data_IF_827846975599
#
_entry.id   IF_827846975599
#
_cell.length_a   1.000
_cell.length_b   1.000
_cell.length_c   1.000
_cell.angle_alpha   90.00
_cell.angle_beta   90.00
_cell.angle_gamma   90.00
#
_symmetry.space_group_name_H-M   'P 1'
#
loop_
_entity.id
_entity.type
_entity.pdbx_description
1 polymer ?
#
# COMPACT_ATOMS: atom_id res chain seq x y z
N UNK A 1 -7.59 -4.25 2.34
CA UNK A 1 -7.91 -5.70 1.43
C UNK A 1 -8.40 -5.08 -0.12
N UNK A 2 -7.51 -5.40 -1.44
CA UNK A 2 -8.25 -4.88 -2.18
C UNK A 2 -9.46 -5.60 -2.55
N UNK A 3 -10.50 -4.90 -2.97
CA UNK A 3 -12.05 -5.15 -2.98
C UNK A 3 -11.76 -4.73 -4.75
N UNK A 4 -12.80 -5.78 -5.42
CA UNK A 4 -13.30 -5.91 -6.97
C UNK A 4 -14.57 -4.62 -6.46
N UNK A 5 -14.95 -4.01 -7.61
CA UNK A 5 -16.13 -3.04 -7.85
C UNK A 5 -17.13 -3.75 -7.30
N UNK A 6 -17.23 -4.97 -7.98
CA UNK A 6 -18.70 -5.63 -7.87
C UNK A 6 -18.61 -6.37 -6.42
N UNK A 7 -17.37 -6.37 -5.52
CA UNK A 7 -17.86 -6.84 -3.83
C UNK A 7 -17.99 -5.34 -3.26
N UNK A 8 -17.23 -4.75 -4.17
CA UNK A 8 -17.91 -3.17 -2.65
C UNK A 8 -19.31 -3.18 -3.23
N UNK A 9 -20.08 -3.05 -4.17
CA UNK A 9 -21.48 -2.95 -4.70
C UNK A 9 -22.20 -3.90 -3.72
N UNK A 10 -21.70 -5.44 -3.55
CA UNK A 10 -22.51 -6.38 -3.29
C UNK A 10 -22.61 -6.47 -1.63
N UNK A 11 -21.52 -5.82 -1.41
CA UNK A 11 -21.79 -5.09 0.67
C UNK A 11 -22.39 -4.34 0.48
N UNK A 12 -22.09 -3.40 -0.32
CA UNK A 12 -23.67 -1.75 -0.25
C UNK A 12 -24.86 -2.05 -0.19
N UNK A 13 -24.91 -2.89 -0.97
CA UNK A 13 -26.62 -3.27 -1.03
C UNK A 13 -26.78 -4.37 -0.40
N UNK A 14 -26.19 -5.79 0.45
CA UNK A 14 -26.50 -6.45 1.87
C UNK A 14 -26.70 -5.30 2.85
N UNK A 15 -26.28 -4.15 2.72
CA UNK A 15 -25.92 -3.07 4.25
C UNK A 15 -27.51 -2.66 4.08
N UNK A 16 -27.61 -2.27 2.89
CA UNK A 16 -29.28 -1.53 2.61
C UNK A 16 -30.33 -2.22 2.85
N UNK A 17 -30.06 -3.85 2.39
CA UNK A 17 -31.40 -4.47 2.65
C UNK A 17 -31.37 -4.72 4.61
N UNK A 18 -30.39 -4.78 5.50
CA UNK A 18 -30.51 -4.70 6.26
C UNK A 18 -30.81 -3.17 7.19
N UNK A 19 -30.87 -2.15 6.35
CA UNK A 19 -31.27 -0.85 6.70
C UNK A 19 -32.99 -0.41 6.96
N UNK A 20 -33.22 -1.02 5.61
CA UNK A 20 -34.61 -1.73 4.94
C UNK A 20 -35.60 -2.66 6.06
N UNK A 21 -34.79 -3.69 6.30
CA UNK A 21 -35.27 -4.59 7.31
C UNK A 21 -34.91 -4.38 8.71
N UNK A 22 -34.59 -3.48 9.61
CA UNK A 22 -34.52 -2.63 10.66
C UNK A 22 -36.06 -1.37 10.61
N UNK A 23 -35.79 -0.83 9.80
CA UNK A 23 -36.96 0.48 9.68
C UNK A 23 -38.15 -0.43 9.60
N UNK A 24 -38.38 -1.46 8.78
CA UNK A 24 -39.74 -2.32 8.52
C UNK A 24 -40.29 -2.89 9.88
N UNK A 25 -39.44 -3.06 10.37
CA UNK A 25 -39.07 -3.59 11.81
C UNK A 25 -39.90 -2.78 12.83
N UNK A 26 -38.81 -1.67 12.76
CA UNK A 26 -39.54 -0.88 13.80
C UNK A 26 -40.48 -0.44 13.43
N UNK A 27 -41.32 0.22 12.34
CA UNK A 27 -42.14 0.89 11.86
C UNK A 27 -43.38 -0.17 12.34
N UNK A 28 -43.21 -1.21 11.99
CA UNK A 28 -44.34 -2.81 12.11
C UNK A 28 -44.36 -2.69 13.74
N UNK A 29 -43.35 -2.71 14.31
CA UNK A 29 -43.51 -2.79 15.96
C UNK A 29 -44.49 -0.97 16.44
N UNK A 30 -44.10 -0.10 15.63
CA UNK A 30 -45.03 1.08 15.97
C UNK A 30 -46.33 1.26 15.59
N UNK A 31 -46.63 0.11 14.58
CA UNK A 31 -47.68 0.12 13.87
C UNK A 31 -49.03 -0.41 14.72
N UNK A 32 -48.34 -1.84 15.76
CA UNK A 32 -49.08 -2.49 16.17
C UNK A 32 -49.23 -1.97 17.62
N UNK A 33 -48.33 -1.29 18.29
CA UNK A 33 -48.38 -0.55 19.62
C UNK A 33 -49.35 0.36 19.60
N UNK A 34 -49.73 0.82 18.05
CA UNK A 34 -50.94 2.05 17.92
C UNK A 34 -52.14 1.01 17.80
N UNK A 35 -52.05 -0.05 16.67
CA UNK A 35 -53.26 -0.51 16.43
C UNK A 35 -53.98 -1.36 18.27
N UNK A 36 -53.12 -2.03 18.82
CA UNK A 36 -53.35 -2.21 19.62
C UNK A 36 -54.36 -1.56 20.91
N UNK A 37 -54.01 -0.20 20.80
CA UNK A 37 -54.08 1.09 21.98
C UNK A 37 -56.04 1.15 21.01
N UNK A 38 -56.04 1.45 19.48
CA UNK A 38 -57.06 1.57 18.98
C UNK A 38 -58.01 0.70 19.26
N UNK A 39 -57.54 -0.08 19.29
CA UNK A 39 -58.60 -1.81 19.46
C UNK A 39 -58.84 -1.84 21.14
N UNK A 40 -58.56 -1.28 21.64
CA UNK A 40 -58.78 -1.03 23.07
C UNK A 40 -60.19 0.44 23.09
N UNK A 41 -59.81 1.40 22.13
CA UNK A 41 -60.80 2.88 22.14
C UNK A 41 -61.66 1.95 21.56
N UNK A 42 -62.01 1.57 20.47
CA UNK A 42 -62.72 0.91 19.40
C UNK A 42 -63.84 0.16 20.95
N UNK A 43 -63.02 -0.81 21.34
CA UNK A 43 -64.05 -1.68 22.39
C UNK A 43 -64.56 -0.57 23.21
N UNK A 44 -64.02 0.41 24.04
CA UNK A 44 -64.71 1.18 24.97
C UNK A 44 -65.57 1.79 24.42
N UNK A 45 -65.49 2.53 22.73
CA UNK A 45 -66.41 3.58 22.89
C UNK A 45 -67.71 2.23 22.21
N UNK A 46 -67.53 0.92 21.70
CA UNK A 46 -68.77 0.50 21.30
C UNK A 46 -69.89 -0.06 22.58
N UNK A 47 -69.08 0.15 24.03
CA UNK A 47 -69.90 -0.14 25.16
C UNK A 47 -69.69 1.40 26.02
N UNK A 48 -70.09 2.26 25.74
CA UNK A 48 -69.50 3.57 26.33
C UNK A 48 -70.55 3.51 27.57
N UNK A 49 -71.72 3.42 27.76
CA UNK A 49 -72.32 3.46 28.79
C UNK A 49 -71.97 2.64 29.72
N UNK A 50 -71.32 1.16 29.71
CA UNK A 50 -71.03 0.93 30.70
C UNK A 50 -69.87 1.20 31.21
N UNK A 51 -68.44 1.50 30.06
CA UNK A 51 -67.56 2.12 30.68
C UNK A 51 -67.56 3.59 31.63
N UNK A 52 -68.48 4.27 31.19
CA UNK A 52 -68.96 5.39 32.20
C UNK A 52 -69.28 5.06 33.38
N UNK A 53 -70.05 4.27 33.58
CA UNK A 53 -70.79 3.55 34.64
C UNK A 53 -69.75 3.05 35.84
N UNK A 54 -69.06 2.17 35.13
CA UNK A 54 -67.81 1.78 35.75
C UNK A 54 -66.98 3.08 36.46
N UNK A 55 -66.88 3.77 35.35
CA UNK A 55 -65.38 4.93 35.52
C UNK A 55 -66.48 5.60 36.98
N UNK A 56 -67.67 5.83 36.90
CA UNK A 56 -68.76 6.50 37.99
C UNK A 56 -69.05 5.66 39.06
N UNK A 57 -68.60 4.87 39.35
CA UNK A 57 -68.84 3.93 40.31
C UNK A 57 -67.67 3.56 40.52
N UNK A 58 -66.32 3.63 40.11
CA UNK A 58 -65.31 3.13 40.96
C UNK A 58 -64.74 4.35 41.92
N UNK A 59 -63.96 4.04 42.98
CA UNK A 59 -62.84 4.84 43.88
C UNK A 59 -61.97 4.94 43.17
N UNK A 60 -61.02 3.90 43.52
CA UNK A 60 -59.63 3.76 43.14
C UNK A 60 -59.11 2.36 41.90
N UNK A 61 -60.17 1.65 41.77
CA UNK A 61 -60.37 0.41 40.96
C UNK A 61 -60.74 0.30 39.42
N UNK A 62 -60.91 1.23 38.90
CA UNK A 62 -61.84 1.45 37.62
C UNK A 62 -60.60 1.30 36.56
N UNK A 63 -59.32 1.23 36.90
CA UNK A 63 -58.69 0.10 35.84
C UNK A 63 -58.93 -0.68 35.84
N UNK A 64 -58.41 -1.80 36.81
CA UNK A 64 -58.44 -2.86 37.49
C UNK A 64 -59.92 -3.70 36.66
N UNK A 65 -60.87 -2.91 37.53
CA UNK A 65 -62.40 -3.31 36.74
C UNK A 65 -62.67 -2.95 35.48
N UNK A 66 -62.31 -2.31 34.29
CA UNK A 66 -62.15 -1.96 33.06
C UNK A 66 -61.17 -3.12 31.88
N UNK A 67 -60.18 -3.28 32.70
CA UNK A 67 -59.54 -4.56 32.31
C UNK A 67 -59.82 -5.66 32.52
N UNK A 68 -60.39 -6.17 33.64
CA UNK A 68 -61.26 -7.87 33.61
C UNK A 68 -62.76 -7.51 32.70
N UNK A 69 -63.31 -6.52 33.12
CA UNK A 69 -64.83 -6.52 32.06
C UNK A 69 -64.53 -6.98 30.47
N UNK A 70 -63.62 -5.84 30.10
CA UNK A 70 -63.70 -6.03 28.19
C UNK A 70 -62.28 -6.91 27.97
N UNK A 71 -61.53 -7.43 29.02
CA UNK A 71 -60.22 -8.51 28.72
C UNK A 71 -59.34 -7.00 28.11
N UNK A 72 -59.18 -6.16 28.42
CA UNK A 72 -58.16 -4.71 27.73
C UNK A 72 -56.70 -5.42 28.99
N UNK A 73 -56.18 -4.80 27.82
CA UNK A 73 -54.67 -4.41 28.93
C UNK A 73 -54.29 -3.27 29.42
N UNK A 74 -53.18 -3.13 30.73
CA UNK A 74 -53.20 -2.10 31.30
C UNK A 74 -52.77 -0.96 30.37
N UNK A 75 -52.31 -0.62 29.41
CA UNK A 75 -51.85 0.22 28.37
C UNK A 75 -53.35 0.48 27.44
N UNK A 76 -54.46 -0.34 27.59
CA UNK A 76 -55.70 0.22 26.81
C UNK A 76 -56.39 0.72 28.19
N UNK A 77 -56.68 0.26 29.39
CA UNK A 77 -57.50 0.54 30.16
C UNK A 77 -57.30 1.45 30.44
N UNK A 78 -55.96 2.45 30.73
CA UNK A 78 -55.17 4.09 31.37
C UNK A 78 -55.48 4.62 29.67
N UNK A 79 -55.01 4.53 28.17
CA UNK A 79 -55.78 5.14 27.53
C UNK A 79 -57.85 5.64 27.28
N UNK A 80 -58.13 5.01 27.97
CA UNK A 80 -59.79 4.57 28.07
C UNK A 80 -59.55 5.80 29.26
N UNK A 81 -58.78 5.62 30.47
CA UNK A 81 -58.88 6.81 31.40
C UNK A 81 -58.94 7.91 30.78
N UNK A 82 -57.86 8.17 30.27
CA UNK A 82 -57.04 9.64 29.88
C UNK A 82 -57.83 10.05 28.31
N UNK A 83 -59.05 9.40 28.55
CA UNK A 83 -60.07 9.82 27.00
C UNK A 83 -60.96 10.82 27.45
N UNK A 84 -60.83 11.84 26.64
CA UNK A 84 -61.26 13.25 26.53
C UNK A 84 -62.52 13.21 26.23
N UNK A 85 -64.32 13.86 26.94
CA UNK A 85 -64.92 13.16 26.80
C UNK A 85 -65.69 13.86 25.31
N UNK A 86 -64.88 14.97 24.85
CA UNK A 86 -64.86 15.07 23.18
C UNK A 86 -64.94 14.16 22.72
N UNK A 87 -63.78 12.95 22.60
CA UNK A 87 -63.75 11.71 22.05
C UNK A 87 -64.77 10.95 22.02
N UNK A 88 -65.80 10.85 22.85
CA UNK A 88 -67.17 10.47 22.68
C UNK A 88 -68.45 10.74 22.01
N UNK A 89 -67.73 11.14 20.90
CA UNK A 89 -68.68 11.80 19.75
C UNK A 89 -68.73 10.62 18.33
N UNK A 90 -69.80 10.27 18.21
CA UNK A 90 -69.78 9.13 16.66
C UNK A 90 -69.02 9.54 15.65
N UNK A 91 -68.82 10.85 15.10
CA UNK A 91 -67.85 11.14 14.38
C UNK A 91 -66.12 10.33 14.53
N UNK A 92 -66.13 10.80 16.24
CA UNK A 92 -64.36 10.27 16.29
C UNK A 92 -64.28 8.69 16.39
N UNK A 93 -65.56 8.18 16.62
CA UNK A 93 -65.24 5.96 16.14
C UNK A 93 -64.99 6.28 15.03
N UNK A 94 -66.12 6.60 13.66
CA UNK A 94 -65.29 6.95 12.42
C UNK A 94 -63.98 7.17 12.01
N UNK A 95 -63.41 8.04 12.80
CA UNK A 95 -62.16 8.20 12.40
C UNK A 95 -60.97 7.25 12.73
N UNK A 96 -61.38 6.93 14.27
CA UNK A 96 -60.74 5.61 14.88
C UNK A 96 -60.50 4.25 14.14
N UNK A 97 -61.65 3.76 13.50
CA UNK A 97 -62.19 2.91 13.08
C UNK A 97 -61.19 2.50 11.43
N UNK A 98 -61.24 4.15 10.52
CA UNK A 98 -60.61 4.07 9.47
C UNK A 98 -59.23 3.88 9.87
N UNK A 99 -58.31 5.05 11.28
CA UNK A 99 -56.99 4.63 11.10
C UNK A 99 -56.64 3.39 11.90
N UNK A 100 -57.32 2.55 12.13
CA UNK A 100 -57.54 0.63 12.74
C UNK A 100 -57.42 0.15 11.32
N UNK A 101 -58.43 0.87 10.39
CA UNK A 101 -58.21 -0.30 8.73
C UNK A 101 -56.90 -0.30 8.20
N UNK A 102 -56.39 1.50 8.34
CA UNK A 102 -55.05 1.52 7.68
C UNK A 102 -54.06 0.96 7.94
N UNK A 103 -54.12 0.72 9.92
CA UNK A 103 -52.79 0.42 9.95
C UNK A 103 -53.01 -1.20 9.88
N UNK A 104 -54.13 -1.78 9.65
CA UNK A 104 -53.98 -3.39 9.33
C UNK A 104 -53.57 -3.72 8.20
N UNK A 105 -53.84 -2.37 7.49
CA UNK A 105 -53.22 -2.55 6.15
C UNK A 105 -51.81 -2.72 6.10
N UNK A 106 -51.42 -1.86 6.48
CA UNK A 106 -49.67 -1.20 6.91
C UNK A 106 -48.86 -2.31 7.23
N UNK A 107 -49.98 -3.18 8.91
CA UNK A 107 -49.27 -4.02 9.02
C UNK A 107 -48.77 -5.31 8.18
N UNK A 108 -50.34 -5.38 7.47
CA UNK A 108 -50.23 -6.43 6.65
C UNK A 108 -48.88 -6.59 5.60
N UNK A 109 -48.86 -5.36 4.98
CA UNK A 109 -47.92 -4.90 3.97
C UNK A 109 -46.45 -5.23 4.43
N UNK A 110 -46.26 -5.26 6.11
CA UNK A 110 -44.72 -4.50 6.30
C UNK A 110 -44.68 -6.07 6.81
N UNK A 111 -45.66 -7.26 7.23
CA UNK A 111 -44.97 -8.52 7.31
C UNK A 111 -44.83 -9.18 6.48
N UNK A 112 -45.07 -8.86 4.71
CA UNK A 112 -45.61 -9.59 3.53
C UNK A 112 -44.04 -8.94 3.58
N UNK A 113 -43.72 -7.84 3.51
CA UNK A 113 -42.08 -7.07 3.21
C UNK A 113 -40.70 -7.67 3.75
N UNK A 114 -41.01 -8.20 5.48
CA UNK A 114 -40.31 -8.59 6.01
C UNK A 114 -40.15 -9.88 5.87
N UNK A 115 -41.28 -10.98 5.45
CA UNK A 115 -41.32 -12.25 4.66
C UNK A 115 -40.62 -12.87 3.27
N UNK A 116 -40.74 -11.33 2.63
CA UNK A 116 -40.28 -11.76 1.26
C UNK A 116 -39.24 -10.59 0.71
N UNK A 117 -38.27 -11.95 0.00
CA UNK A 117 -36.73 -11.04 0.07
C UNK A 117 -36.79 -10.53 -1.36
N UNK A 118 -38.13 -10.98 -2.79
CA UNK A 118 -38.00 -10.48 -3.89
C UNK A 118 -38.59 -9.03 -3.83
N UNK A 119 -39.81 -8.91 -2.67
CA UNK A 119 -40.45 -7.33 -2.53
C UNK A 119 -39.46 -6.56 -1.69
N UNK A 120 -38.51 -6.90 -0.90
CA UNK A 120 -37.81 -6.38 -0.01
C UNK A 120 -36.45 -5.47 -0.81
N UNK A 121 -35.95 -6.53 -2.10
CA UNK A 121 -35.24 -6.09 -2.80
C UNK A 121 -36.10 -4.91 -4.20
N UNK A 122 -37.33 -4.98 -4.28
CA UNK A 122 -38.03 -4.06 -4.89
C UNK A 122 -38.09 -2.77 -4.17
N UNK A 123 -38.57 -2.87 -3.29
CA UNK A 123 -38.58 -1.36 -2.80
C UNK A 123 -36.96 -1.12 -2.49
N UNK A 124 -36.10 -2.00 -2.03
CA UNK A 124 -34.35 -1.45 -2.10
C UNK A 124 -33.92 -0.34 -3.89
N UNK A 125 -34.45 -1.33 -4.92
CA UNK A 125 -34.32 -1.21 -6.66
C UNK A 125 -35.51 0.27 -6.31
N UNK A 126 -36.48 0.53 -5.87
CA UNK A 126 -37.46 1.57 -6.26
C UNK A 126 -36.60 3.09 -5.47
N UNK A 127 -35.92 2.86 -4.52
CA UNK A 127 -35.50 4.03 -3.52
C UNK A 127 -34.36 4.33 -4.23
N UNK A 128 -33.27 3.21 -4.87
CA UNK A 128 -32.06 3.58 -5.43
C UNK A 128 -32.95 4.31 -6.87
N UNK A 129 -33.61 4.02 -7.70
CA UNK A 129 -34.25 4.43 -8.58
C UNK A 129 -34.58 5.93 -8.39
N UNK A 130 -35.24 5.96 -7.29
CA UNK A 130 -35.55 7.74 -6.78
C UNK A 130 -34.73 8.67 -6.45
N UNK A 131 -33.61 7.77 -5.64
CA UNK A 131 -31.94 8.59 -5.87
C UNK A 131 -31.19 8.88 -7.02
N UNK A 132 -31.11 7.95 -7.81
CA UNK A 132 -31.03 8.41 -9.28
C UNK A 132 -31.49 9.16 -10.12
N UNK A 133 -32.94 9.70 -10.11
CA UNK A 133 -33.53 10.49 -10.96
C UNK A 133 -33.74 11.79 -10.01
N UNK A 134 -33.31 11.56 -8.90
CA UNK A 134 -33.21 13.17 -8.53
C UNK A 134 -32.08 13.49 -8.30
N UNK A 135 -30.48 12.76 -8.06
CA UNK A 135 -28.94 13.31 -7.80
C UNK A 135 -28.26 12.65 -9.43
N UNK A 136 -28.71 11.36 -10.43
CA UNK A 136 -28.04 11.75 -11.27
C UNK A 136 -27.65 12.66 -12.25
N UNK A 137 -25.89 12.73 -12.53
CA UNK A 137 -25.77 13.66 -13.52
C UNK A 137 -25.25 12.50 -14.50
N UNK A 138 -25.38 13.61 -15.86
CA UNK A 138 -24.91 13.04 -17.28
C UNK A 138 -22.72 12.28 -16.88
N UNK A 139 -22.74 11.37 -17.62
CA UNK A 139 -21.10 10.63 -17.50
C UNK A 139 -20.41 12.21 -17.25
N UNK A 140 -19.69 12.49 -16.81
CA UNK A 140 -18.14 13.79 -17.30
C UNK A 140 -17.27 13.23 -18.32
N UNK A 141 -16.92 11.94 -18.09
CA UNK A 141 -16.11 11.33 -18.81
C UNK A 141 -16.49 10.47 -20.14
N UNK A 142 -16.15 10.96 -21.14
CA UNK A 142 -17.12 10.80 -22.58
C UNK A 142 -15.98 9.18 -23.07
N UNK A 143 -16.76 8.27 -23.55
CA UNK A 143 -16.11 7.37 -24.03
C UNK A 143 -16.18 7.39 -25.23
N UNK A 144 -15.01 7.33 -25.63
CA UNK A 144 -14.28 7.58 -27.34
C UNK A 144 -13.54 6.12 -27.88
N UNK A 145 -13.94 5.60 -28.90
CA UNK A 145 -13.53 4.65 -29.43
C UNK A 145 -12.42 5.39 -30.15
N UNK A 146 -11.21 4.87 -29.53
CA UNK A 146 -9.79 4.92 -29.66
C UNK A 146 -9.33 5.02 -31.68
N UNK A 147 -9.55 5.37 -31.76
CA UNK A 147 -8.73 5.45 -33.52
C UNK A 147 -7.61 5.65 -33.53
N UNK A 148 -7.05 6.10 -32.48
CA UNK A 148 -5.05 5.67 -32.33
C UNK A 148 -4.65 5.82 -30.89
N UNK A 149 -4.11 4.08 -30.66
CA UNK A 149 -3.37 4.45 -29.67
C UNK A 149 -2.46 5.28 -29.17
N UNK A 150 -2.81 6.52 -28.45
CA UNK A 150 -1.96 6.93 -27.94
C UNK A 150 -1.35 6.27 -26.91
N UNK A 151 -0.16 6.09 -26.62
CA UNK A 151 0.37 5.81 -25.52
C UNK A 151 0.71 6.82 -23.91
N UNK A 152 -0.09 6.09 -23.34
CA UNK A 152 -0.37 7.27 -21.88
C UNK A 152 0.93 7.61 -21.52
N UNK A 153 2.40 7.07 -21.81
CA UNK A 153 3.67 7.32 -21.41
C UNK A 153 3.98 8.66 -22.56
N UNK A 154 3.25 8.82 -23.87
CA UNK A 154 3.85 10.15 -24.56
C UNK A 154 3.42 11.18 -23.78
N UNK A 155 2.12 11.16 -22.70
CA UNK A 155 1.14 12.11 -22.32
C UNK A 155 2.02 12.78 -20.76
N UNK A 156 3.10 11.78 -20.78
CA UNK A 156 3.69 11.80 -18.72
C UNK A 156 5.13 12.81 -19.37
N UNK A 157 5.53 13.92 -18.64
CA UNK A 157 6.72 14.04 -19.02
C UNK A 157 7.54 13.58 -18.16
N UNK A 158 9.14 12.81 -19.14
CA UNK A 158 10.01 12.62 -18.18
C UNK A 158 10.78 13.22 -17.24
N UNK A 159 10.86 12.78 -15.86
CA UNK A 159 11.81 13.53 -15.25
C UNK A 159 12.32 12.61 -14.31
N UNK A 160 13.76 12.55 -13.70
CA UNK A 160 14.70 11.77 -13.24
C UNK A 160 13.43 12.09 -11.25
N UNK A 161 13.52 10.63 -11.04
CA UNK A 161 12.68 10.43 -10.00
C UNK A 161 13.89 9.65 -8.73
N UNK A 162 13.32 10.13 -7.24
CA UNK A 162 14.31 9.30 -6.45
C UNK A 162 12.92 8.56 -5.83
N UNK A 163 13.17 6.87 -6.18
CA UNK A 163 11.84 6.12 -5.79
C UNK A 163 12.68 5.37 -4.22
N UNK A 164 11.75 5.22 -3.23
CA UNK A 164 12.07 5.17 -2.24
C UNK A 164 11.31 3.92 -1.22
N UNK A 165 11.42 2.43 -0.68
CA UNK A 165 11.26 1.43 -0.51
C UNK A 165 11.22 1.61 1.19
N UNK A 166 10.27 1.27 2.06
CA UNK A 166 10.61 0.87 3.31
C UNK A 166 10.56 -0.10 4.13
N UNK A 167 10.79 -0.77 5.05
CA UNK A 167 10.54 -2.36 5.20
C UNK A 167 9.23 -2.71 5.10
N UNK A 168 8.72 -1.86 5.80
CA UNK A 168 7.04 -2.37 5.93
C UNK A 168 6.23 -1.90 4.85
N UNK A 169 6.90 -2.19 3.95
CA UNK A 169 6.36 -2.24 2.04
C UNK A 169 5.61 -0.33 1.89
N UNK A 170 5.84 0.53 1.76
CA UNK A 170 5.62 2.03 1.73
C UNK A 170 6.77 2.24 0.80
N UNK A 171 6.72 2.52 -0.33
CA UNK A 171 6.92 3.05 -1.70
C UNK A 171 6.35 4.52 -1.84
N UNK A 172 7.14 5.62 -2.65
CA UNK A 172 6.42 6.76 -2.45
C UNK A 172 7.91 7.07 -4.49
N UNK A 173 7.56 8.50 -4.94
CA UNK A 173 8.45 8.76 -6.03
C UNK A 173 8.63 10.12 -5.65
N UNK A 174 9.21 10.70 -5.77
CA UNK A 174 9.61 12.30 -5.24
C UNK A 174 10.67 13.07 -6.13
N UNK A 175 10.71 13.83 -6.97
CA UNK A 175 10.98 14.64 -7.64
C UNK A 175 12.72 14.85 -7.36
N UNK A 176 13.70 14.20 -8.32
CA UNK A 176 15.22 14.05 -7.92
C UNK A 176 15.61 15.89 -7.51
N UNK A 177 14.73 17.16 -7.92
CA UNK A 177 15.10 18.60 -7.85
C UNK A 177 14.75 18.50 -6.27
N UNK A 178 13.70 17.90 -6.44
CA UNK A 178 13.07 18.32 -4.29
C UNK A 178 14.56 18.18 -3.11
N UNK A 179 15.48 17.60 -3.62
CA UNK A 179 16.74 16.99 -2.95
C UNK A 179 18.16 18.16 -3.32
N UNK A 180 18.06 19.09 -2.74
CA UNK A 180 19.30 19.86 -2.69
C UNK A 180 20.67 19.70 -2.50
N UNK A 181 22.08 20.06 -3.47
CA UNK A 181 23.05 19.47 -3.19
C UNK A 181 23.14 20.24 -1.47
N UNK A 182 24.04 19.53 -0.77
CA UNK A 182 25.05 19.88 -0.05
C UNK A 182 26.43 19.23 0.22
N UNK A 183 27.49 20.03 1.16
CA UNK A 183 28.74 19.85 1.06
C UNK A 183 28.69 18.56 1.90
N UNK A 184 29.97 17.81 1.53
CA UNK A 184 30.23 17.04 2.15
C UNK A 184 30.40 17.09 4.13
N UNK A 185 29.98 16.19 4.51
CA UNK A 185 30.13 16.09 6.22
C UNK A 185 28.79 17.26 6.63
N UNK A 186 27.62 17.26 5.57
CA UNK A 186 26.49 18.08 6.42
C UNK A 186 25.92 16.65 7.10
N UNK A 187 24.90 17.09 7.88
CA UNK A 187 23.93 16.92 8.59
C UNK A 187 22.49 16.24 8.37
N UNK A 188 22.04 16.22 6.37
CA UNK A 188 21.53 16.23 5.96
C UNK A 188 19.64 16.76 6.37
N UNK A 189 18.90 16.04 5.34
CA UNK A 189 17.42 17.11 5.78
C UNK A 189 16.86 15.72 5.88
N UNK A 190 15.58 15.94 6.42
CA UNK A 190 14.01 14.62 6.60
C UNK A 190 13.87 14.21 5.25
N UNK A 191 14.38 13.20 4.95
CA UNK A 191 13.74 12.37 3.24
C UNK A 191 12.66 12.05 3.48
N UNK A 192 12.15 11.07 4.54
CA UNK A 192 10.62 10.22 4.84
C UNK A 192 10.24 10.38 6.42
N UNK A 193 9.30 10.71 6.42
CA UNK A 193 8.54 9.97 8.20
C UNK A 193 7.95 8.56 7.64
N UNK A 194 9.20 7.89 8.85
CA UNK A 194 8.74 6.12 8.92
C UNK A 194 7.64 6.65 10.51
N UNK A 195 7.12 4.92 10.20
CA UNK A 195 6.42 4.87 11.68
C UNK A 195 7.81 4.67 13.09
N UNK A 196 7.48 4.56 13.60
CA UNK A 196 9.07 4.04 14.96
C UNK A 196 9.32 2.55 14.50
N UNK A 197 9.01 1.95 14.05
CA UNK A 197 9.16 0.55 13.72
C UNK A 197 9.57 0.21 12.48
N UNK A 198 9.47 1.65 11.36
CA UNK A 198 9.70 0.67 9.87
C UNK A 198 10.86 2.11 9.53
N UNK A 199 11.75 1.16 8.37
CA UNK A 199 12.98 1.76 8.11
C UNK A 199 13.14 1.48 6.45
N UNK A 200 13.82 2.48 6.31
CA UNK A 200 14.12 2.39 4.39
C UNK A 200 15.21 1.55 4.13
N UNK A 201 14.47 0.77 3.20
CA UNK A 201 15.53 -0.41 3.08
C UNK A 201 16.20 -0.30 1.34
N UNK A 202 15.51 0.24 1.08
CA UNK A 202 16.18 0.95 -0.49
C UNK A 202 15.68 2.30 -0.99
N UNK A 203 16.73 2.63 -1.52
CA UNK A 203 16.70 3.89 -2.60
C UNK A 203 17.37 4.06 -4.08
N UNK A 204 17.12 4.44 -4.97
CA UNK A 204 17.49 4.33 -6.03
C UNK A 204 16.86 5.81 -6.96
N UNK A 205 17.53 5.82 -7.92
CA UNK A 205 17.02 7.56 -9.09
C UNK A 205 16.86 6.50 -10.41
N UNK A 206 15.43 7.05 -11.18
CA UNK A 206 15.20 6.73 -11.81
C UNK A 206 14.20 7.58 -13.16
N UNK A 207 13.79 7.35 -14.33
CA UNK A 207 12.97 8.05 -14.69
C UNK A 207 11.55 7.67 -14.71
N UNK A 208 11.14 8.91 -14.86
CA UNK A 208 9.19 8.34 -14.76
C UNK A 208 8.60 6.82 -15.94
N UNK A 209 9.57 7.28 -17.09
CA UNK A 209 9.58 6.35 -18.07
C UNK A 209 10.23 4.80 -17.94
N UNK A 210 10.78 5.01 -16.78
CA UNK A 210 11.62 3.26 -16.40
C UNK A 210 10.75 2.52 -15.72
N UNK A 211 11.07 1.06 -16.64
CA UNK A 211 10.26 0.09 -15.25
C UNK A 211 11.15 -0.33 -14.55
N UNK A 212 9.98 0.02 -13.26
CA UNK A 212 10.64 -0.64 -12.10
C UNK A 212 10.26 -2.24 -11.84
N UNK A 213 11.18 -2.52 -11.98
CA UNK A 213 11.29 -4.17 -11.11
C UNK A 213 11.44 -4.89 -9.98
N UNK A 214 10.07 -5.42 -9.30
CA UNK A 214 9.95 -5.01 -7.71
C UNK A 214 10.52 -7.22 -7.50
N UNK A 215 11.06 -7.37 -6.98
CA UNK A 215 11.94 -9.11 -6.34
C UNK A 215 11.16 -9.20 -5.16
N UNK A 216 10.79 -9.88 -5.47
CA UNK A 216 10.13 -10.59 -3.58
C UNK A 216 11.05 -11.65 -2.92
N UNK A 217 10.66 -11.64 -1.83
CA UNK A 217 11.22 -13.02 -0.73
C UNK A 217 10.96 -14.23 -1.19
N UNK A 218 9.70 -14.71 -2.12
CA UNK A 218 9.40 -15.64 -3.06
C UNK A 218 10.08 -16.06 -4.05
N UNK A 219 10.82 -15.09 -4.79
CA UNK A 219 11.68 -15.02 -6.11
C UNK A 219 10.61 -14.63 -7.03
N UNK A 220 9.93 -13.88 -6.48
CA UNK A 220 8.70 -13.46 -7.40
C UNK A 220 9.55 -12.15 -8.58
N UNK A 221 8.77 -11.79 -9.56
CA UNK A 221 9.12 -10.29 -10.05
C UNK A 221 7.59 -9.58 -10.72
N UNK A 222 7.71 -8.44 -9.91
CA UNK A 222 6.69 -7.84 -11.04
C UNK A 222 7.10 -6.08 -11.37
N UNK A 223 6.54 -6.16 -12.39
CA UNK A 223 6.30 -4.91 -13.19
C UNK A 223 5.45 -3.84 -13.64
N UNK A 224 6.72 -2.38 -12.67
CA UNK A 224 5.46 -1.41 -13.21
C UNK A 224 6.25 0.10 -13.85
N UNK A 225 5.80 0.64 -14.38
CA UNK A 225 6.43 2.45 -15.23
C UNK A 225 6.58 2.78 -13.88
N UNK A 226 7.56 3.82 -13.43
CA UNK A 226 7.90 5.14 -12.76
C UNK A 226 6.62 5.59 -12.68
N UNK A 227 6.31 6.04 -13.40
CA UNK A 227 5.19 7.14 -13.39
C UNK A 227 3.66 6.67 -12.75
N UNK A 228 3.75 5.00 -12.81
CA UNK A 228 2.46 4.03 -11.81
C UNK A 228 2.56 4.53 -10.54
N UNK A 229 4.27 5.31 -9.92
CA UNK A 229 4.25 5.37 -8.80
C UNK A 229 3.38 6.41 -8.05
N UNK A 230 2.91 6.65 -6.90
CA UNK A 230 2.60 7.98 -6.69
C UNK A 230 3.64 8.48 -6.47
N UNK A 231 3.49 10.20 -6.90
CA UNK A 231 4.12 11.21 -6.49
C UNK A 231 3.83 11.23 -4.69
N UNK A 232 5.09 11.66 -4.22
CA UNK A 232 4.41 12.57 -2.73
C UNK A 232 5.77 13.23 -2.45
N UNK A 233 5.60 13.77 -1.51
CA UNK A 233 6.64 15.04 -1.34
C UNK A 233 7.72 14.36 0.03
N UNK A 234 9.00 14.93 0.21
CA UNK A 234 10.09 14.84 1.17
C UNK A 234 9.65 13.60 2.36
N UNK A 235 8.82 14.15 3.11
CA UNK A 235 8.11 13.84 4.65
C UNK A 235 7.42 12.87 4.07
N UNK A 236 6.75 12.41 3.58
CA UNK A 236 5.16 12.19 3.09
C UNK A 236 5.90 10.17 3.23
N UNK A 237 4.90 9.77 4.01
CA UNK A 237 4.93 8.27 4.03
C UNK A 237 5.16 7.55 2.74
N UNK A 238 4.10 8.24 1.68
CA UNK A 238 4.40 6.79 0.78
C UNK A 238 2.99 6.19 0.46
N UNK A 239 3.00 5.39 -0.73
CA UNK A 239 2.13 4.40 -0.40
C UNK A 239 2.43 3.08 -0.28
N UNK A 240 1.05 2.04 0.13
CA UNK A 240 1.76 0.49 0.53
C UNK A 240 1.53 -0.56 -0.90
N UNK A 241 3.30 -0.90 -0.81
CA UNK A 241 3.31 -1.74 -1.81
C UNK A 241 2.01 -2.49 -2.91
N UNK A 242 1.34 -3.02 -2.14
CA UNK A 242 0.25 -3.95 -2.49
C UNK A 242 -1.14 -3.38 -2.98
N UNK A 243 -0.97 -1.64 -2.70
CA UNK A 243 -1.73 -1.06 -3.85
C UNK A 243 -1.57 -0.84 -5.25
N UNK A 244 -0.15 -1.20 -5.74
CA UNK A 244 0.87 -0.86 -6.79
C UNK A 244 0.80 -2.43 -7.73
N UNK A 245 1.19 -3.09 -6.93
CA UNK A 245 1.42 -4.70 -7.16
C UNK A 245 0.70 -5.83 -6.68
N UNK A 246 -0.06 -6.56 -7.09
CA UNK A 246 -0.71 -8.14 -6.41
C UNK A 246 0.56 -8.90 -6.03
N UNK A 247 1.08 -8.46 -5.27
CA UNK A 247 1.77 -9.59 -3.73
C UNK A 247 1.14 -10.36 -2.87
N UNK A 248 1.49 -11.62 -2.55
CA UNK A 248 0.96 -12.45 -2.05
C UNK A 248 0.73 -12.33 -0.42
N UNK A 249 -0.07 -12.84 0.21
CA UNK A 249 -0.16 -12.78 1.83
C UNK A 249 1.01 -13.30 2.44
N UNK A 250 1.72 -12.19 3.07
CA UNK A 250 3.14 -12.56 3.78
C UNK A 250 4.59 -12.47 2.64
N UNK A 251 4.30 -12.30 1.60
CA UNK A 251 5.30 -11.99 0.67
C UNK A 251 5.67 -10.56 0.59
N UNK A 252 7.00 -10.01 0.58
CA UNK A 252 7.69 -8.74 0.60
C UNK A 252 8.60 -8.54 -0.21
N UNK A 253 8.51 -7.01 -0.69
CA UNK A 253 9.90 -6.78 -1.66
C UNK A 253 11.11 -6.98 -1.27
N UNK A 254 11.87 -7.34 -1.89
CA UNK A 254 13.28 -7.55 -0.80
C UNK A 254 14.27 -6.74 -2.20
N UNK A 255 14.31 -6.60 -3.19
CA UNK A 255 15.16 -5.88 -4.13
C UNK A 255 14.41 -4.72 -5.30
N UNK A 256 14.87 -4.03 -5.59
CA UNK A 256 13.78 -2.67 -6.96
C UNK A 256 15.05 -2.70 -7.92
N UNK A 257 14.95 -2.81 -8.75
CA UNK A 257 15.82 -2.24 -10.25
C UNK A 257 14.86 -1.49 -10.87
N UNK A 258 15.48 -0.76 -11.77
CA UNK A 258 15.00 0.23 -12.37
C UNK A 258 15.92 -0.30 -14.02
N UNK A 259 15.21 -0.22 -15.64
CA UNK A 259 15.57 -0.67 -16.74
C UNK A 259 14.74 0.11 -17.75
N UNK A 260 15.15 0.39 -18.68
CA UNK A 260 14.64 1.61 -19.55
C UNK A 260 14.03 0.64 -20.76
N UNK A 261 14.64 -0.48 -21.16
CA UNK A 261 14.41 -1.18 -22.47
C UNK A 261 14.03 -2.99 -22.00
N UNK A 262 13.01 -3.45 -22.26
CA UNK A 262 12.79 -4.81 -22.17
C UNK A 262 13.03 -5.58 -22.89
N UNK A 263 13.24 -5.17 -24.68
CA UNK A 263 13.47 -5.54 -25.98
C UNK A 263 15.11 -5.85 -26.16
N UNK A 264 15.78 -5.08 -25.66
CA UNK A 264 17.88 -4.96 -26.14
C UNK A 264 17.43 -7.08 -26.23
N UNK A 265 18.15 -7.16 -27.14
CA UNK A 265 19.09 -8.57 -27.55
C UNK A 265 20.34 -8.50 -26.92
N UNK A 266 20.78 -9.65 -26.28
CA UNK A 266 21.63 -10.01 -25.12
C UNK A 266 21.83 -9.18 -24.17
N UNK A 267 20.59 -8.61 -23.21
CA UNK A 267 20.23 -8.10 -22.01
C UNK A 267 20.00 -9.27 -21.05
N UNK A 268 21.11 -9.16 -20.06
CA UNK A 268 20.73 -10.32 -18.68
C UNK A 268 20.50 -9.43 -17.60
N UNK A 269 20.07 -10.29 -16.62
CA UNK A 269 19.56 -9.52 -15.35
C UNK A 269 20.88 -10.15 -14.42
N UNK A 270 21.96 -9.72 -14.05
CA UNK A 270 22.95 -10.51 -13.07
C UNK A 270 22.56 -9.87 -11.38
N UNK A 271 22.40 -11.27 -10.90
CA UNK A 271 21.35 -10.82 -9.51
C UNK A 271 22.47 -11.50 -8.28
N UNK A 272 22.95 -11.07 -7.39
CA UNK A 272 23.67 -11.51 -6.76
C UNK A 272 22.70 -11.90 -5.25
N UNK A 273 22.99 -12.50 -4.77
CA UNK A 273 22.30 -12.92 -3.02
C UNK A 273 23.15 -12.50 -1.71
N UNK A 274 22.60 -12.06 -0.72
CA UNK A 274 23.10 -11.97 0.95
C UNK A 274 24.62 -12.75 0.84
N UNK A 275 23.75 -14.38 0.85
CA UNK A 275 24.85 -15.38 0.96
C UNK A 275 26.47 -15.68 0.01
N UNK A 276 26.04 -14.76 -1.17
CA UNK A 276 27.13 -14.42 -2.41
C UNK A 276 26.97 -15.44 -3.29
N UNK A 277 26.19 -15.78 -3.75
CA UNK A 277 25.40 -16.72 -4.79
C UNK A 277 25.05 -15.71 -5.81
N UNK A 278 25.59 -15.66 -6.80
CA UNK A 278 25.44 -15.02 -8.25
C UNK A 278 24.45 -15.62 -9.46
N UNK A 279 23.53 -15.74 -10.18
CA UNK A 279 22.81 -16.09 -11.21
C UNK A 279 23.10 -14.90 -11.83
N UNK A 280 22.82 -15.65 -13.45
CA UNK A 280 23.18 -14.30 -14.69
C UNK A 280 21.44 -15.10 -15.61
N UNK A 281 20.35 -14.28 -15.88
CA UNK A 281 18.91 -14.09 -16.15
C UNK A 281 18.63 -13.69 -17.46
N UNK A 282 18.45 -14.07 -18.38
CA UNK A 282 17.99 -13.68 -20.23
C UNK A 282 16.98 -12.83 -19.63
N UNK A 283 16.61 -11.51 -19.90
CA UNK A 283 15.85 -10.52 -19.39
C UNK A 283 14.50 -10.87 -20.59
N UNK A 284 14.68 -11.65 -22.00
CA UNK A 284 13.62 -12.43 -22.40
C UNK A 284 12.84 -13.15 -22.17
N UNK A 285 13.35 -13.80 -20.88
CA UNK A 285 12.56 -14.66 -20.13
C UNK A 285 11.60 -14.21 -19.02
N UNK A 286 11.32 -12.60 -19.28
CA UNK A 286 11.01 -12.11 -18.08
C UNK A 286 9.80 -11.13 -19.16
N UNK A 287 9.99 -11.31 -20.25
CA UNK A 287 8.70 -10.42 -22.02
C UNK A 287 7.34 -10.73 -21.55
N UNK A 288 7.10 -11.60 -20.74
CA UNK A 288 5.62 -12.00 -20.49
C UNK A 288 5.17 -11.77 -18.72
N UNK A 289 5.87 -11.01 -18.28
CA UNK A 289 5.42 -10.36 -16.70
C UNK A 289 3.91 -9.50 -17.01
N UNK A 290 3.18 -10.83 -16.39
CA UNK A 290 2.09 -10.80 -15.98
C UNK A 290 1.49 -10.04 -14.52
N UNK A 291 0.27 -9.22 -14.23
CA UNK A 291 0.15 -8.32 -12.83
C UNK A 291 0.54 -9.32 -11.90
N UNK A 292 0.05 -10.46 -11.86
CA UNK A 292 0.72 -11.38 -10.74
C UNK A 292 1.72 -11.93 -10.35
N UNK A 293 2.88 -11.31 -11.23
CA UNK A 293 4.19 -11.41 -11.06
C UNK A 293 4.36 -12.88 -11.95
N UNK A 294 6.20 -12.84 -11.95
CA UNK A 294 6.44 -14.40 -12.35
C UNK A 294 7.63 -14.53 -11.48
N UNK A 295 7.82 -15.90 -11.40
CA UNK A 295 8.91 -16.19 -10.84
C UNK A 295 10.18 -16.11 -11.12
N UNK A 296 11.17 -15.34 -10.89
CA UNK A 296 12.50 -15.15 -11.52
C UNK A 296 13.63 -15.85 -11.16
N UNK A 297 13.83 -16.55 -9.56
CA UNK A 297 14.64 -16.99 -8.94
C UNK A 297 14.21 -17.81 -7.97
N UNK A 298 14.78 -19.17 -7.81
CA UNK A 298 14.62 -19.44 -6.36
C UNK A 298 16.25 -19.14 -5.16
N UNK A 299 15.64 -19.13 -3.82
CA UNK A 299 16.57 -18.62 -3.19
C UNK A 299 16.98 -19.82 -2.29
N UNK A 300 17.84 -20.13 -1.58
CA UNK A 300 18.33 -21.01 -0.28
C UNK A 300 17.24 -20.41 0.39
N UNK A 301 17.26 -21.29 1.46
CA UNK A 301 16.66 -20.82 2.52
C UNK A 301 17.40 -19.93 3.68
N UNK A 302 16.82 -19.00 4.34
CA UNK A 302 17.62 -17.74 5.50
C UNK A 302 18.58 -16.78 4.35
N UNK A 303 18.49 -16.95 2.46
CA UNK A 303 18.97 -15.97 1.91
C UNK A 303 18.58 -15.15 1.26
N UNK A 304 18.80 -13.64 0.65
CA UNK A 304 18.13 -12.31 0.35
C UNK A 304 18.63 -12.45 -1.14
N UNK A 305 17.87 -11.93 -2.05
CA UNK A 305 18.55 -10.94 -2.94
C UNK A 305 18.77 -9.45 -2.49
N UNK A 306 20.30 -9.15 -2.86
CA UNK A 306 20.79 -8.03 -2.41
C UNK A 306 21.21 -7.25 -3.56
N UNK A 307 21.33 -7.54 -5.01
CA UNK A 307 21.35 -6.33 -6.58
C UNK A 307 21.11 -6.96 -7.61
N UNK A 308 20.46 -6.76 -8.09
CA UNK A 308 20.00 -7.23 -9.30
C UNK A 308 20.82 -6.14 -10.43
N UNK A 309 21.44 -6.40 -11.67
CA UNK A 309 22.28 -5.46 -12.36
C UNK A 309 21.76 -6.14 -13.97
N UNK A 310 21.75 -4.84 -14.45
CA UNK A 310 21.54 -5.55 -16.37
C UNK A 310 23.18 -4.90 -16.31
N UNK A 311 22.87 -6.17 -17.07
CA UNK A 311 24.16 -6.77 -17.91
C UNK A 311 24.33 -7.15 -19.43
N UNK A 312 25.19 -7.06 -20.39
CA UNK A 312 25.24 -7.16 -21.62
C UNK A 312 25.78 -8.59 -21.93
N UNK A 313 26.64 -9.25 -21.69
CA UNK A 313 27.51 -10.19 -21.48
C UNK A 313 29.20 -10.27 -21.81
N UNK A 314 29.01 -8.92 -21.54
CA UNK A 314 30.76 -8.43 -21.79
C UNK A 314 30.94 -7.57 -20.54
N UNK A 315 30.72 -7.58 -19.31
CA UNK A 315 30.66 -7.04 -18.55
C UNK A 315 31.59 -7.62 -17.52
N UNK A 316 32.12 -6.93 -16.47
CA UNK A 316 33.20 -7.22 -15.11
C UNK A 316 32.42 -6.81 -14.05
N UNK A 317 31.61 -7.98 -13.46
CA UNK A 317 30.85 -7.86 -11.94
C UNK A 317 32.42 -8.07 -10.61
N UNK A 318 31.85 -6.36 -10.23
CA UNK A 318 32.16 -6.73 -9.01
C UNK A 318 31.10 -6.87 -7.65
N UNK A 319 31.61 -8.32 -6.65
CA UNK A 319 30.79 -8.12 -5.65
C UNK A 319 31.35 -7.37 -4.49
N UNK A 320 31.11 -7.07 -3.53
CA UNK A 320 31.31 -6.58 -2.49
C UNK A 320 30.30 -6.99 -1.01
N UNK A 321 31.42 -6.96 -0.05
CA UNK A 321 30.83 -7.96 1.43
C UNK A 321 31.13 -6.57 2.73
N UNK A 322 30.24 -7.17 3.48
CA UNK A 322 30.48 -6.11 4.94
C UNK A 322 31.71 -5.91 5.36
N UNK A 323 32.49 -6.82 6.23
CA UNK A 323 33.26 -6.71 6.47
C UNK A 323 34.64 -6.20 5.58
N UNK A 324 34.29 -5.63 4.11
CA UNK A 324 35.50 -4.93 3.27
C UNK A 324 35.84 -5.90 2.55
N UNK A 325 35.72 -6.82 2.41
CA UNK A 325 36.22 -7.86 0.80
C UNK A 325 35.33 -7.78 -0.49
N UNK A 326 36.23 -7.88 -1.62
CA UNK A 326 35.51 -7.57 -2.41
C UNK A 326 36.32 -8.64 -3.54
N UNK A 327 35.48 -9.10 -4.80
CA UNK A 327 35.53 -9.82 -5.93
C UNK A 327 35.41 -9.46 -7.31
N UNK A 328 36.29 -9.13 -8.20
CA UNK A 328 36.15 -8.85 -9.93
C UNK A 328 36.30 -9.90 -11.04
N UNK A 329 34.90 -10.47 -11.22
CA UNK A 329 35.28 -11.36 -12.71
C UNK A 329 34.59 -11.05 -13.48
N UNK A 330 34.97 -11.88 -14.87
CA UNK A 330 33.79 -11.85 -15.89
C UNK A 330 32.31 -12.38 -15.53
N UNK A 331 31.56 -11.97 -16.03
CA UNK A 331 29.94 -11.93 -16.13
C UNK A 331 30.09 -13.26 -17.11
N UNK A 332 31.05 -13.82 -18.14
CA UNK A 332 30.67 -14.64 -19.03
C UNK A 332 31.21 -16.33 -17.47
N UNK A 333 32.18 -15.75 -17.09
CA UNK A 333 32.20 -16.88 -15.90
C UNK A 333 30.70 -17.69 -14.82
N UNK A 334 29.80 -16.70 -15.58
CA UNK A 334 28.12 -17.53 -14.90
C UNK A 334 27.53 -17.61 -15.84
N UNK A 335 27.23 -18.52 -16.27
CA UNK A 335 26.26 -19.28 -17.10
C UNK A 335 24.70 -18.61 -17.23
N UNK A 336 24.58 -18.43 -18.34
CA UNK A 336 22.92 -17.80 -18.45
C UNK A 336 21.99 -18.60 -17.82
N UNK A 337 20.98 -18.48 -16.82
CA UNK A 337 20.39 -19.61 -16.18
C UNK A 337 18.69 -19.57 -16.47
N UNK A 338 17.85 -20.49 -16.39
CA UNK A 338 16.63 -20.42 -16.16
C UNK A 338 16.00 -19.78 -15.56
N UNK A 339 14.70 -19.45 -15.20
CA UNK A 339 13.84 -18.30 -13.90
C UNK A 339 14.34 -19.33 -12.60
N UNK A 340 13.84 -20.59 -12.65
CA UNK A 340 14.09 -21.31 -11.41
C UNK A 340 15.16 -21.96 -11.51
N UNK A 341 16.69 -21.35 -11.39
CA UNK A 341 17.80 -21.97 -11.20
C UNK A 341 18.08 -21.41 -9.72
N UNK A 342 18.77 -21.92 -8.96
CA UNK A 342 19.46 -20.90 -7.72
C UNK A 342 20.56 -20.04 -7.91
N UNK A 343 21.50 -20.63 -9.30
CA UNK A 343 22.86 -20.14 -9.42
C UNK A 343 23.97 -20.74 -8.99
N UNK A 344 25.08 -19.44 -9.13
CA UNK A 344 26.99 -20.10 -8.84
C UNK A 344 27.23 -19.26 -7.62
N UNK A 345 28.44 -20.05 -6.94
CA UNK A 345 28.41 -19.35 -6.27
C UNK A 345 29.71 -18.07 -6.42
N UNK A 346 29.06 -16.74 -6.66
CA UNK A 346 30.19 -15.12 -6.81
C UNK A 346 31.26 -15.13 -6.05
N UNK A 347 30.74 -15.53 -4.47
CA UNK A 347 32.66 -15.00 -3.23
C UNK A 347 31.87 -15.84 -2.82
N UNK A 348 33.45 -16.45 -2.01
CA UNK A 348 33.26 -17.01 -0.40
C UNK A 348 33.28 -16.26 0.09
N UNK A 349 32.23 -16.01 1.12
CA UNK A 349 32.16 -15.15 2.92
C UNK A 349 33.02 -15.92 3.59
N UNK A 350 33.75 -15.25 4.98
CA UNK A 350 33.68 -15.61 5.61
C UNK A 350 32.91 -15.20 6.71
N UNK A 351 32.94 -16.15 8.23
CA UNK A 351 31.91 -16.50 9.41
C UNK A 351 31.23 -14.88 9.71
N UNK A 352 29.78 -14.93 9.91
CA UNK A 352 29.52 -13.38 9.49
C UNK A 352 29.31 -12.80 8.66
N UNK A 353 30.16 -12.78 7.65
CA UNK A 353 29.69 -11.90 6.58
C UNK A 353 29.01 -11.51 5.54
N UNK A 354 28.40 -11.36 4.92
CA UNK A 354 27.29 -11.28 4.06
C UNK A 354 27.71 -10.38 2.91
N UNK A 355 27.88 -10.54 1.74
CA UNK A 355 27.20 -9.52 0.58
C UNK A 355 26.73 -7.68 0.72
N UNK A 356 27.04 -6.75 0.52
CA UNK A 356 26.31 -5.43 0.47
C UNK A 356 25.67 -5.45 -0.31
N UNK A 357 26.42 -5.55 -1.30
CA UNK A 357 26.08 -4.96 -3.06
C UNK A 357 27.22 -5.53 -4.40
N UNK A 358 26.58 -5.42 -5.50
CA UNK A 358 27.24 -5.40 -6.53
C UNK A 358 27.06 -4.74 -7.37
N UNK A 359 28.35 -4.01 -8.33
CA UNK A 359 28.19 -3.24 -9.46
C UNK A 359 28.99 -3.58 -10.88
N UNK A 360 28.76 -3.86 -11.92
CA UNK A 360 29.54 -3.18 -13.32
C UNK A 360 30.90 -2.73 -13.52
N UNK A 361 32.34 -3.70 -13.02
CA UNK A 361 33.72 -2.55 -13.34
C UNK A 361 33.81 -2.12 -14.07
N UNK A 362 33.78 -1.07 -14.29
CA UNK A 362 33.67 -0.33 -15.51
C UNK A 362 35.08 0.36 -15.54
N UNK A 363 36.09 0.02 -16.59
CA UNK A 363 37.44 0.91 -16.81
C UNK A 363 37.36 2.46 -16.89
N UNK A 364 38.26 2.84 -16.24
CA UNK A 364 38.08 4.21 -16.04
C UNK A 364 37.32 4.90 -15.63
N UNK A 365 36.79 3.88 -14.56
CA UNK A 365 35.71 4.54 -13.64
C UNK A 365 35.74 4.23 -11.90
N UNK A 366 35.43 4.85 -10.94
CA UNK A 366 36.19 4.59 -9.47
C UNK A 366 34.55 3.70 -8.39
N UNK A 367 35.26 2.91 -7.69
CA UNK A 367 34.04 2.18 -6.78
C UNK A 367 33.79 3.32 -5.45
N UNK A 368 32.79 3.76 -5.62
CA UNK A 368 32.56 4.14 -4.40
C UNK A 368 32.30 3.54 -3.28
N UNK A 369 32.89 3.56 -2.60
CA UNK A 369 32.35 2.55 -1.21
C UNK A 369 32.16 3.47 0.28
N UNK A 370 30.57 2.75 1.04
CA UNK A 370 30.19 4.15 2.09
C UNK A 370 29.77 2.73 3.02
N UNK A 371 30.26 3.40 4.84
CA UNK A 371 29.88 2.49 5.71
C UNK A 371 28.96 2.56 6.30
N UNK A 372 28.58 2.34 7.72
CA UNK A 372 27.48 2.21 8.38
C UNK A 372 27.98 3.81 9.26
N UNK A 373 29.29 4.32 9.62
CA UNK A 373 28.90 5.16 10.54
C UNK A 373 29.60 6.65 9.62
N UNK A 374 28.86 6.90 8.07
CA UNK A 374 29.12 7.65 7.10
C UNK A 374 30.19 8.12 6.62
N UNK A 375 31.26 6.73 6.64
CA UNK A 375 32.31 7.65 5.80
C UNK A 375 32.41 6.72 4.36
N UNK A 376 33.16 7.34 3.53
CA UNK A 376 33.35 6.95 2.03
C UNK A 376 34.80 7.16 1.43
N UNK A 377 34.50 6.74 0.30
CA UNK A 377 35.89 6.70 -0.52
C UNK A 377 35.38 6.44 -2.03
N UNK A 378 36.23 6.37 -2.66
CA UNK A 378 36.35 6.38 -4.18
C UNK A 378 37.68 5.71 -4.56
N UNK A 379 37.55 4.64 -5.01
CA UNK A 379 39.12 3.79 -5.68
C UNK A 379 39.21 3.54 -7.11
N UNK A 380 39.82 3.95 -7.76
CA UNK A 380 40.37 3.49 -9.24
C UNK A 380 39.52 1.83 -9.71
N UNK A 381 38.99 1.49 -10.59
CA UNK A 381 38.82 0.29 -10.84
C UNK A 381 39.48 -0.42 -11.51
N UNK A 382 40.70 0.02 -11.53
CA UNK A 382 42.40 -0.94 -11.84
C UNK A 382 42.74 -1.42 -10.73
N UNK A 383 42.26 -0.86 -9.74
CA UNK A 383 42.99 -1.33 -8.71
C UNK A 383 42.45 -2.76 -8.08
N UNK A 384 41.73 -3.15 -8.68
CA UNK A 384 40.92 -4.39 -8.10
C UNK A 384 41.45 -5.38 -9.37
N UNK A 385 41.98 -6.49 -9.18
CA UNK A 385 42.24 -7.12 -9.76
C UNK A 385 41.24 -8.22 -10.38
N UNK A 386 41.22 -8.62 -11.63
CA UNK A 386 39.96 -9.75 -12.14
C UNK A 386 40.14 -11.08 -11.92
N UNK A 387 39.64 -12.04 -11.15
CA UNK A 387 39.74 -13.31 -10.70
C UNK A 387 38.53 -14.41 -11.00
N UNK A 388 38.83 -15.21 -11.09
CA UNK A 388 37.74 -16.26 -11.34
C UNK A 388 36.37 -16.28 -9.91
N UNK A 389 35.50 -15.83 -10.44
CA UNK A 389 34.24 -16.59 -9.25
C UNK A 389 34.58 -17.38 -8.18
N UNK A 390 34.00 -16.72 -7.11
CA UNK A 390 33.81 -18.11 -5.50
C UNK A 390 35.27 -17.97 -5.06
N UNK A 391 35.95 -17.47 -4.78
CA UNK A 391 36.90 -16.82 -4.40
C UNK A 391 36.64 -15.93 -3.27
N UNK A 392 37.53 -16.17 -2.19
CA UNK A 392 37.98 -14.75 -1.03
C UNK A 392 37.53 -13.69 -1.44
N UNK A 393 38.29 -13.24 -2.41
CA UNK A 393 38.57 -11.59 -2.82
C UNK A 393 39.71 -10.91 -2.35
N UNK A 394 39.70 -9.96 -2.71
CA UNK A 394 40.73 -9.04 -2.14
C UNK A 394 40.49 -7.87 -1.05
N UNK A 395 40.90 -7.00 -0.32
CA UNK A 395 40.29 -5.91 0.58
C UNK A 395 40.10 -4.87 -0.06
N UNK A 396 38.67 -4.60 -0.05
CA UNK A 396 38.27 -3.41 -0.77
C UNK A 396 38.24 -2.35 0.29
N UNK A 397 38.32 -2.41 1.46
CA UNK A 397 37.97 -1.29 2.41
C UNK A 397 38.44 -1.71 3.91
N UNK A 398 39.54 -0.72 4.81
CA UNK A 398 39.58 -1.02 5.96
C UNK A 398 38.76 -0.91 6.89
N UNK A 399 37.66 -1.72 7.33
CA UNK A 399 36.59 -1.63 8.48
C UNK A 399 37.09 -1.46 9.89
N UNK A 400 36.35 -0.87 10.71
CA UNK A 400 37.18 -0.66 11.85
C UNK A 400 35.94 -0.53 12.77
N UNK A 401 35.57 -0.13 14.04
CA UNK A 401 35.28 0.32 14.87
C UNK A 401 34.99 1.59 14.63
N UNK A 402 35.75 2.55 14.25
CA UNK A 402 35.19 4.38 13.73
C UNK A 402 34.46 4.14 13.00
N UNK A 403 34.41 3.30 11.44
CA UNK A 403 34.22 3.50 10.29
C UNK A 403 33.09 2.13 10.15
N UNK A 404 32.56 1.71 11.23
CA UNK A 404 31.56 0.77 10.80
C UNK A 404 31.57 -0.40 9.84
N UNK A 405 30.75 -1.15 9.40
CA UNK A 405 31.17 -2.08 7.99
C UNK A 405 30.12 -1.26 7.13
N UNK A 406 30.53 -2.58 5.76
CA UNK A 406 30.32 -1.58 3.99
C UNK A 406 28.66 -1.46 4.34
N UNK A 407 27.77 -0.43 3.87
CA UNK A 407 26.55 -0.59 3.42
C UNK A 407 26.26 -1.18 2.28
N UNK A 408 27.00 -0.52 1.16
CA UNK A 408 26.77 -0.44 0.05
C UNK A 408 28.10 0.10 -1.07
N UNK A 409 28.24 -0.28 -2.35
CA UNK A 409 29.06 0.09 -3.69
C UNK A 409 28.66 0.49 -4.34
N UNK A 410 29.17 1.15 -5.44
CA UNK A 410 28.13 1.75 -6.76
C UNK A 410 29.65 1.95 -7.43
N UNK A 411 29.68 1.50 -8.80
CA UNK A 411 30.79 2.48 -9.62
C UNK A 411 30.34 3.61 -10.06
N UNK A 412 31.09 4.46 -10.04
CA UNK A 412 30.60 6.18 -10.26
C UNK A 412 31.89 6.74 -11.52
N UNK A 413 31.46 8.05 -11.91
CA UNK A 413 32.61 8.41 -12.86
C UNK A 413 32.70 10.28 -12.13
N UNK A 414 32.22 10.83 -11.08
CA UNK A 414 32.42 11.71 -10.98
C UNK A 414 31.09 12.55 -10.90
N UNK A 415 30.54 12.36 -12.03
CA UNK A 415 29.26 13.10 -12.47
C UNK A 415 27.99 13.53 -11.77
N UNK A 416 28.47 12.35 -11.26
CA UNK A 416 26.77 12.07 -9.94
C UNK A 416 27.00 12.75 -8.66
N UNK A 417 25.54 12.91 -8.03
CA UNK A 417 25.67 12.88 -6.93
C UNK A 417 24.94 11.90 -6.21
N UNK A 418 25.47 11.55 -4.83
CA UNK A 418 25.31 10.47 -4.00
C UNK A 418 24.34 10.88 -2.85
N UNK A 419 23.25 10.09 -3.02
CA UNK A 419 22.52 10.14 -1.94
C UNK A 419 22.13 8.95 -0.71
N UNK A 420 22.68 9.66 0.14
CA UNK A 420 22.67 8.33 1.52
C UNK A 420 21.43 8.40 2.57
N UNK A 421 20.97 7.53 3.24
CA UNK A 421 19.47 7.10 3.87
C UNK A 421 19.76 6.68 5.00
N UNK A 422 19.62 7.32 6.55
CA UNK A 422 20.26 6.79 7.86
C UNK A 422 19.05 6.25 7.91
N UNK A 423 19.01 5.22 8.92
CA UNK A 423 18.11 4.14 9.76
C UNK A 423 16.91 5.29 10.38
N UNK A 424 17.05 6.80 10.88
CA UNK A 424 16.27 7.64 11.22
C UNK A 424 15.64 7.98 10.47
N UNK A 425 15.64 8.03 8.90
CA UNK A 425 14.95 8.45 7.60
C UNK A 425 16.15 9.90 7.32
N UNK A 426 16.95 10.27 7.72
CA UNK A 426 17.51 11.38 7.06
C UNK A 426 18.52 11.36 5.77
N UNK A 427 18.21 11.89 5.24
CA UNK A 427 18.56 12.25 3.63
C UNK A 427 19.96 13.04 3.57
N UNK A 428 20.70 12.62 3.21
CA UNK A 428 21.14 13.76 2.43
C UNK A 428 22.10 13.43 0.89
N UNK A 429 22.37 14.63 0.18
CA UNK A 429 22.59 14.81 -1.38
C UNK A 429 23.86 15.31 -1.22
N UNK A 430 24.83 14.71 -1.84
CA UNK A 430 26.33 15.56 -1.74
C UNK A 430 26.90 14.83 -3.21
N UNK A 431 27.61 15.80 -4.06
CA UNK A 431 28.49 15.44 -5.04
C UNK A 431 29.51 14.41 -4.86
N UNK A 432 29.67 13.52 -5.97
CA UNK A 432 30.32 12.22 -5.84
C UNK A 432 31.84 12.88 -5.60
N UNK A 433 32.11 14.09 -6.55
CA UNK A 433 33.18 14.65 -7.27
C UNK A 433 33.79 15.17 -5.75
N UNK A 434 32.98 15.91 -4.38
CA UNK A 434 34.07 16.08 -3.02
C UNK A 434 34.35 14.98 -2.74
N UNK A 435 33.67 13.58 -3.01
CA UNK A 435 34.65 12.67 -2.21
C UNK A 435 35.94 12.01 -2.51
N UNK A 436 36.89 11.96 -1.38
CA UNK A 436 38.42 11.68 -1.72
C UNK A 436 38.25 10.48 -2.53
N UNK A 437 39.41 10.42 -3.54
CA UNK A 437 40.39 9.06 -3.99
C UNK A 437 40.79 8.64 -3.19
N UNK A 438 41.13 7.38 -3.43
CA UNK A 438 42.36 6.53 -2.07
C UNK A 438 41.99 5.15 -3.06
N UNK A 439 43.63 4.32 -2.09
CA UNK A 439 43.88 3.60 -2.48
C UNK A 439 42.41 2.57 -1.76
N UNK A 440 42.70 0.83 -2.68
CA UNK A 440 41.32 -0.15 -1.19
C UNK A 440 41.60 -0.28 0.15
N UNK A 441 42.53 -0.02 1.03
CA UNK A 441 42.80 -0.97 1.71
C UNK A 441 43.12 0.41 2.69
N UNK A 442 41.88 1.54 2.31
CA UNK A 442 42.05 2.11 3.39
C UNK A 442 40.57 2.88 3.99
N UNK A 443 40.69 4.04 5.00
CA UNK A 443 39.04 4.14 5.95
C UNK A 443 38.32 5.20 5.25
N UNK A 444 38.72 6.01 4.31
CA UNK A 444 38.25 6.92 3.75
C UNK A 444 38.34 8.26 4.65
N UNK A 445 37.17 8.72 4.05
CA UNK A 445 36.85 10.37 4.89
C UNK A 445 35.63 10.19 5.19
N UNK A 446 34.74 10.97 6.06
CA UNK A 446 33.53 11.55 6.43
C UNK A 446 32.78 12.26 5.71
N UNK A 447 31.72 10.90 5.12
CA UNK A 447 30.99 12.22 3.84
C UNK A 447 29.59 12.42 5.06
N UNK A 448 28.87 11.83 5.69
CA UNK A 448 28.33 12.11 6.51
C UNK A 448 28.25 12.32 7.98
N UNK A 449 27.40 13.13 8.72
CA UNK A 449 27.26 13.17 10.46
C UNK A 449 26.45 12.90 10.91
N UNK A 450 25.80 12.36 11.64
CA UNK A 450 24.93 12.17 12.23
C UNK A 450 24.20 13.08 13.45
N UNK A 451 23.08 13.56 13.67
CA UNK A 451 22.37 14.54 14.63
C UNK A 451 22.34 13.34 15.68
N UNK A 452 21.76 12.05 15.47
CA UNK A 452 21.28 11.57 17.10
C UNK A 452 22.46 10.30 17.00
N UNK A 453 22.56 9.83 18.05
CA UNK A 453 23.95 9.14 18.96
C UNK A 453 23.36 7.93 18.39
N UNK A 454 23.93 6.33 18.14
CA UNK A 454 23.20 5.49 17.17
C UNK A 454 22.70 5.37 15.93
N UNK A 455 22.35 6.32 15.35
CA UNK A 455 22.09 6.64 14.00
C UNK A 455 23.14 5.99 13.19
N UNK A 456 23.06 5.34 11.91
CA UNK A 456 24.01 4.99 11.06
C UNK A 456 23.15 5.10 9.32
N UNK A 457 24.14 5.15 8.66
CA UNK A 457 23.21 5.00 6.88
C UNK A 457 23.29 3.97 6.81
N UNK A 458 22.12 2.97 5.97
CA UNK A 458 21.21 2.13 5.67
C UNK A 458 21.09 1.63 4.09
N UNK A 459 21.32 2.60 3.52
CA UNK A 459 22.09 2.90 1.90
C UNK A 459 21.98 3.98 1.05
N UNK A 460 22.35 3.57 0.02
CA UNK A 460 23.06 4.69 -1.12
C UNK A 460 22.47 4.83 -2.18
N UNK A 461 22.32 5.59 -3.10
CA UNK A 461 21.64 5.91 -4.09
C UNK A 461 22.75 6.79 -5.42
N UNK A 462 22.82 6.84 -6.93
CA UNK A 462 23.16 8.13 -7.13
C UNK A 462 22.06 8.60 -8.32
N UNK A 463 22.61 10.01 -8.16
CA UNK A 463 21.23 10.47 -8.96
C UNK A 463 22.44 11.65 -10.19
N UNK A 464 21.73 11.85 -11.35
CA UNK A 464 22.30 12.72 -11.87
C UNK A 464 23.08 14.12 -11.06
N UNK A 465 23.75 14.77 -11.43
CA UNK A 465 24.29 16.32 -11.15
C UNK A 465 23.42 17.00 -11.54
N UNK A 466 22.98 18.09 -10.67
CA UNK A 466 22.49 19.43 -10.59
C UNK A 466 22.91 20.24 -9.87
N UNK A 467 23.26 21.25 -11.67
CA UNK A 467 24.08 22.35 -11.29
C UNK A 467 23.14 23.40 -10.39
N UNK A 468 23.70 23.80 -9.52
CA UNK A 468 22.69 24.72 -8.42
C UNK A 468 23.02 26.39 -9.78
N UNK A 469 22.20 26.62 -10.05
CA UNK A 469 21.57 28.06 -10.75
C UNK A 469 22.32 28.80 -9.18
N UNK A 470 23.42 29.33 -9.80
CA UNK A 470 23.78 30.54 -8.49
C UNK A 470 23.21 32.04 -8.51
N UNK A 471 22.17 32.33 -7.95
CA UNK A 471 21.26 33.10 -7.96
C UNK A 471 22.53 34.45 -7.38
#
# INVERSE_FOLDING_TARGET
>A
KILSLRHIIDEYLTFQEELITRRTQYDLKKAREREHLLQGLLIAQDNIDEVIHIIRTSYDDAKEKLMERFSLSDIQAQAILDMRLKALQGLDREKLQNEFDELEKKIAYFVELLSNETMLKGVLKDELIEIRDKYGDERKTEIQEVEDEIDIEDLIEEEQCVFTLTRNGYIKRTSASEYTAQSKGGMGKKGITTRDEDTVVDVFTASTHDYILFFTDTGKVYRKKGYQIPESGKAAKGTNIVNIIQVETGERVQAMIHFRDLNAENLFLTMVTRNGTVKRLPVETLKNLRNNGIRALNLDEGDELVSVRETDGEQKILIATHDGMAVVFDETDVRAMGRTAVGVRGIKLREGDYVVGAARAQEGKEVLTITEKGYGKKTPVEEYRITNRGGLGIKNYMVTEKTGGIVGVKVVDGSEDLLLVTRAGILIRTPVEAIRTTGRATQGVIVMRFKEEGDSVISMALTEHEESEEE
#
